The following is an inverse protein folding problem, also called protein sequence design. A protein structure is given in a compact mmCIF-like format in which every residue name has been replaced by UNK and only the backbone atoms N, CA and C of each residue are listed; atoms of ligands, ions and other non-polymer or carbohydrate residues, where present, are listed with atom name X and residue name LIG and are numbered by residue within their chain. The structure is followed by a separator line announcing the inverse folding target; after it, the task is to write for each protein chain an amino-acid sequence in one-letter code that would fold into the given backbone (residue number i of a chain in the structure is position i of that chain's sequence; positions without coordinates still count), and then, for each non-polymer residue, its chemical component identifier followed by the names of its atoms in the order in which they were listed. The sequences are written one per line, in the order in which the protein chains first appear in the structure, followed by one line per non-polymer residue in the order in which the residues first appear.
data_IF_685868471894
#
_entry.id   IF_685868471894
#
_cell.length_a   1.000
_cell.length_b   1.000
_cell.length_c   1.000
_cell.angle_alpha   90.00
_cell.angle_beta   90.00
_cell.angle_gamma   90.00
#
_symmetry.space_group_name_H-M   'P 1'
#
loop_
_entity.id
_entity.type
_entity.pdbx_description
1 polymer ?
#
# COMPACT_ATOMS: atom_id res chain seq x y z
N UNK A 1 -17.32 -1.46 -30.78
CA UNK A 1 -16.09 -1.02 -31.34
C UNK A 1 -14.91 -1.43 -31.09
N UNK A 2 -14.37 -2.58 -32.17
CA UNK A 2 -13.08 -3.14 -32.41
C UNK A 2 -11.72 -2.18 -31.98
N UNK A 3 -11.16 -2.84 -30.91
CA UNK A 3 -9.95 -2.21 -30.66
C UNK A 3 -8.78 -3.05 -31.57
N UNK A 4 -8.15 -2.54 -32.50
CA UNK A 4 -7.16 -3.70 -33.20
C UNK A 4 -6.07 -4.06 -32.09
N UNK A 5 -6.13 -5.42 -31.91
CA UNK A 5 -4.75 -6.29 -31.11
C UNK A 5 -4.66 -6.16 -32.51
N UNK A 6 -3.06 -5.58 -32.73
CA UNK A 6 -1.79 -5.89 -33.79
C UNK A 6 -0.83 -4.27 -33.69
N UNK A 7 -0.24 -4.53 -32.23
CA UNK A 7 1.01 -4.46 -32.35
C UNK A 7 1.59 -5.25 -31.29
N UNK A 8 2.11 -6.17 -31.12
CA UNK A 8 2.97 -7.20 -30.81
C UNK A 8 4.20 -6.52 -30.82
N UNK A 9 4.58 -5.34 -29.90
CA UNK A 9 5.91 -5.12 -29.79
C UNK A 9 6.79 -6.90 -29.92
N UNK A 10 7.61 -7.03 -30.33
CA UNK A 10 8.61 -8.65 -30.35
C UNK A 10 9.36 -7.82 -29.26
N UNK A 11 9.32 -7.22 -27.96
CA UNK A 11 10.31 -6.65 -27.32
C UNK A 11 11.14 -8.24 -27.12
N UNK A 12 12.20 -8.09 -27.69
CA UNK A 12 13.50 -8.49 -27.44
C UNK A 12 13.43 -9.58 -25.53
N UNK A 13 13.78 -10.35 -25.19
CA UNK A 13 13.61 -11.06 -23.83
C UNK A 13 14.24 -9.62 -22.95
N UNK A 14 12.59 -8.93 -22.34
CA UNK A 14 12.87 -8.29 -21.47
C UNK A 14 12.69 -8.55 -20.12
N UNK A 15 13.56 -8.67 -18.78
CA UNK A 15 13.26 -9.10 -17.59
C UNK A 15 12.62 -7.87 -16.55
N UNK A 16 12.05 -8.58 -15.78
CA UNK A 16 11.54 -8.00 -14.52
C UNK A 16 12.17 -7.78 -13.29
N UNK A 17 12.88 -6.43 -12.52
CA UNK A 17 13.41 -6.43 -11.21
C UNK A 17 12.55 -5.88 -10.28
N UNK A 18 11.98 -6.42 -9.30
CA UNK A 18 10.87 -5.93 -8.27
C UNK A 18 11.34 -6.10 -7.20
N UNK A 19 11.81 -4.45 -6.67
CA UNK A 19 12.44 -4.59 -5.37
C UNK A 19 11.28 -4.46 -4.12
N UNK A 20 11.52 -5.86 -3.04
CA UNK A 20 10.37 -5.91 -2.26
C UNK A 20 11.26 -6.17 -1.12
N UNK A 21 12.17 -5.45 -0.87
CA UNK A 21 13.04 -5.92 0.02
C UNK A 21 12.83 -4.81 1.65
N UNK A 22 12.38 -3.76 1.26
CA UNK A 22 11.85 -2.74 2.75
C UNK A 22 11.02 -3.19 3.62
N UNK A 23 11.50 -2.95 4.78
CA UNK A 23 11.12 -3.24 5.90
C UNK A 23 9.44 -3.24 6.13
N UNK A 24 9.26 -1.86 5.40
CA UNK A 24 7.61 -1.26 6.46
C UNK A 24 7.47 -0.89 7.18
N UNK A 25 8.81 -0.64 8.30
CA UNK A 25 8.56 0.10 9.57
C UNK A 25 7.16 1.13 9.82
N UNK A 26 7.44 2.11 8.97
CA UNK A 26 5.90 2.83 8.76
C UNK A 26 4.37 2.26 8.88
N UNK A 27 4.89 0.93 8.11
CA UNK A 27 3.28 0.60 7.85
C UNK A 27 2.82 0.05 9.46
N UNK A 28 3.46 -0.10 10.53
CA UNK A 28 3.25 -0.79 11.69
C UNK A 28 1.86 -0.34 12.01
N UNK A 29 0.88 -1.26 12.46
CA UNK A 29 1.23 -2.67 12.82
C UNK A 29 0.61 -3.73 11.77
N UNK A 30 0.17 -3.42 10.26
CA UNK A 30 -0.02 -3.90 9.09
C UNK A 30 1.21 -4.81 8.51
N UNK A 31 2.55 -4.67 8.97
CA UNK A 31 3.58 -5.09 8.67
C UNK A 31 3.73 -6.07 10.06
N UNK A 32 3.63 -5.95 11.11
CA UNK A 32 3.95 -7.24 11.72
C UNK A 32 4.14 -8.82 11.17
N UNK A 33 2.89 -9.17 10.44
CA UNK A 33 2.65 -10.21 10.23
C UNK A 33 2.94 -10.58 8.60
N UNK A 34 3.08 -9.48 8.01
CA UNK A 34 3.29 -9.76 6.38
C UNK A 34 4.24 -8.27 6.02
N UNK A 35 5.46 -8.75 4.67
CA UNK A 35 5.67 -7.70 3.86
C UNK A 35 5.14 -6.87 3.43
N UNK A 36 5.73 -5.33 3.44
CA UNK A 36 4.78 -4.15 2.68
C UNK A 36 4.02 -4.23 1.31
N UNK A 37 4.89 -5.30 0.29
CA UNK A 37 4.19 -5.40 -1.01
C UNK A 37 2.95 -6.52 -1.17
N UNK A 38 2.49 -7.05 0.13
CA UNK A 38 1.54 -8.25 0.46
C UNK A 38 0.54 -7.53 1.21
N UNK A 39 0.27 -6.32 1.45
CA UNK A 39 -0.89 -5.32 1.43
C UNK A 39 -1.89 -5.15 0.57
N UNK A 40 -3.07 -5.29 0.97
CA UNK A 40 -3.54 -5.38 0.22
C UNK A 40 -4.69 -4.42 -0.44
N UNK A 41 -5.13 -3.60 -1.98
CA UNK A 41 -6.03 -2.99 -2.24
C UNK A 41 -6.98 -3.54 -3.12
N UNK A 42 -8.09 -3.30 -2.15
CA UNK A 42 -9.56 -4.14 -2.90
C UNK A 42 -9.02 -5.57 -2.98
N UNK A 43 -8.73 -6.26 -1.57
CA UNK A 43 -8.70 -7.45 -0.99
C UNK A 43 -8.07 -7.93 -2.61
N UNK A 44 -6.92 -7.65 -3.17
CA UNK A 44 -5.68 -8.12 -3.72
C UNK A 44 -4.50 -7.17 -3.70
N UNK A 45 -3.17 -8.55 -2.99
CA UNK A 45 -1.53 -7.79 -2.53
C UNK A 45 -1.55 -6.73 -3.77
N UNK A 46 -0.87 -5.46 -3.53
CA UNK A 46 0.03 -5.17 -4.05
C UNK A 46 1.09 -5.37 -5.47
N UNK A 47 2.17 -6.27 -4.88
CA UNK A 47 2.63 -6.61 -5.61
C UNK A 47 2.06 -7.60 -6.69
N UNK A 48 0.83 -8.01 -6.72
CA UNK A 48 0.16 -9.19 -7.46
C UNK A 48 -0.33 -8.47 -8.87
N UNK A 49 -0.42 -6.92 -8.40
CA UNK A 49 -1.00 -5.80 -9.37
C UNK A 49 0.12 -5.73 -10.48
N UNK A 50 1.66 -5.28 -10.19
CA UNK A 50 2.62 -5.45 -10.85
C UNK A 50 2.78 -6.85 -11.96
N UNK A 51 3.18 -8.05 -11.04
CA UNK A 51 3.09 -9.35 -11.40
C UNK A 51 2.30 -9.27 -12.31
N UNK A 52 1.25 -8.85 -12.69
CA UNK A 52 -0.36 -9.10 -13.49
C UNK A 52 0.66 -8.45 -14.60
N UNK A 53 0.25 -7.14 -14.46
CA UNK A 53 0.64 -5.83 -15.28
C UNK A 53 2.33 -6.06 -16.24
N UNK A 54 3.41 -6.57 -15.61
CA UNK A 54 4.66 -7.79 -16.53
C UNK A 54 3.92 -8.28 -17.63
N UNK A 55 3.22 -9.34 -16.92
CA UNK A 55 2.31 -10.41 -17.39
C UNK A 55 1.82 -10.04 -18.85
N UNK A 56 0.86 -8.87 -18.49
CA UNK A 56 -0.02 -8.44 -19.62
C UNK A 56 0.90 -8.03 -20.66
N UNK A 57 2.32 -6.99 -20.29
CA UNK A 57 3.16 -7.04 -20.94
C UNK A 57 3.70 -7.59 -22.02
N UNK A 58 3.95 -9.14 -21.53
CA UNK A 58 4.46 -9.77 -22.57
C UNK A 58 5.59 -10.52 -21.65
N UNK A 59 6.27 -9.76 -20.66
CA UNK A 59 7.38 -9.51 -19.46
C UNK A 59 7.32 -11.61 -19.15
N UNK A 60 8.15 -12.24 -19.40
CA UNK A 60 7.92 -13.35 -18.96
C UNK A 60 8.62 -14.31 -17.90
N UNK A 61 9.79 -12.98 -17.46
CA UNK A 61 10.66 -13.13 -16.64
C UNK A 61 10.92 -12.40 -15.39
N UNK A 62 10.93 -12.49 -14.35
CA UNK A 62 10.79 -11.62 -12.96
C UNK A 62 11.96 -12.18 -12.11
N UNK A 63 12.88 -11.28 -10.94
CA UNK A 63 13.07 -11.54 -10.04
C UNK A 63 12.70 -10.72 -9.40
N UNK A 64 12.39 -11.49 -7.68
CA UNK A 64 11.77 -10.50 -6.74
C UNK A 64 12.95 -10.43 -5.87
N UNK A 65 13.34 -8.95 -5.11
CA UNK A 65 14.40 -8.83 -4.20
C UNK A 65 13.51 -8.70 -3.14
N UNK A 66 14.00 -9.69 -2.15
CA UNK A 66 13.68 -10.05 -0.79
C UNK A 66 14.26 -9.85 0.31
N UNK A 67 13.59 -9.47 1.55
CA UNK A 67 14.34 -9.47 3.02
C UNK A 67 13.48 -9.85 4.34
N UNK A 68 12.69 -9.11 4.08
CA UNK A 68 11.77 -9.78 5.45
C UNK A 68 10.52 -10.15 5.14
N UNK A 69 9.79 -11.66 6.20
CA UNK A 69 9.22 -12.19 5.54
C UNK A 69 9.14 -13.06 4.43
N UNK A 70 10.33 -13.44 4.33
CA UNK A 70 11.03 -14.20 2.82
C UNK A 70 9.85 -14.98 2.62
N UNK A 71 9.72 -16.19 3.35
CA UNK A 71 8.69 -17.37 2.91
C UNK A 71 7.05 -17.04 3.21
N UNK A 72 6.77 -15.92 3.44
CA UNK A 72 5.44 -15.47 3.09
C UNK A 72 4.87 -14.88 1.75
N UNK A 73 6.19 -14.38 1.87
CA UNK A 73 6.27 -13.24 0.26
C UNK A 73 6.44 -14.62 -0.63
N UNK A 74 7.46 -15.14 -0.73
CA UNK A 74 7.55 -16.39 -1.65
C UNK A 74 6.65 -17.26 -1.80
N UNK A 75 5.90 -17.55 -0.73
CA UNK A 75 4.53 -18.68 -1.26
C UNK A 75 4.17 -17.78 -2.04
N UNK A 76 3.52 -16.72 -1.63
CA UNK A 76 2.25 -15.74 -2.13
C UNK A 76 2.52 -15.51 -3.64
N UNK A 77 3.96 -14.85 -3.99
CA UNK A 77 3.85 -14.78 -5.31
C UNK A 77 4.22 -15.72 -6.49
N UNK A 78 4.97 -16.93 -5.36
CA UNK A 78 4.86 -17.92 -6.80
C UNK A 78 3.58 -18.45 -7.30
N UNK A 79 2.19 -18.70 -6.36
CA UNK A 79 1.43 -18.95 -6.20
C UNK A 79 0.50 -17.92 -7.15
N UNK A 80 0.88 -16.49 -7.24
CA UNK A 80 0.59 -15.19 -8.18
C UNK A 80 1.16 -15.59 -9.91
N UNK A 81 2.69 -16.04 -9.62
CA UNK A 81 3.31 -16.68 -11.08
C UNK A 81 2.83 -17.28 -11.39
N UNK A 82 2.79 -18.14 -10.78
CA UNK A 82 2.07 -19.68 -11.46
C UNK A 82 0.95 -19.60 -12.14
N UNK A 83 -0.11 -18.74 -11.72
CA UNK A 83 -1.59 -18.83 -12.45
C UNK A 83 -1.32 -17.73 -13.76
N UNK A 84 -0.19 -17.06 -13.71
CA UNK A 84 0.00 -15.73 -14.38
C UNK A 84 1.05 -16.43 -15.65
N UNK A 85 1.38 -17.45 -15.84
CA UNK A 85 2.70 -17.67 -16.15
C UNK A 85 3.61 -17.53 -16.54
N UNK A 86 4.32 -17.11 -15.46
CA UNK A 86 5.28 -16.29 -14.84
C UNK A 86 6.98 -16.93 -14.35
N UNK A 87 7.84 -16.59 -15.13
CA UNK A 87 8.88 -17.36 -14.25
C UNK A 87 9.63 -16.13 -13.26
N UNK A 88 9.37 -16.64 -12.25
CA UNK A 88 9.92 -15.62 -10.49
C UNK A 88 10.68 -15.96 -10.12
N UNK A 89 11.87 -15.80 -9.96
CA UNK A 89 12.78 -16.16 -8.94
C UNK A 89 13.01 -15.13 -7.93
N UNK A 90 14.00 -15.48 -6.88
CA UNK A 90 13.98 -14.80 -5.43
C UNK A 90 15.63 -14.75 -5.43
N UNK A 91 15.47 -13.10 -5.06
CA UNK A 91 17.25 -12.93 -4.74
C UNK A 91 16.83 -12.12 -3.26
N UNK A 92 17.59 -13.19 -2.26
CA UNK A 92 17.71 -12.27 -0.47
C UNK A 92 18.74 -10.87 -0.53
N UNK A 93 18.30 -10.05 -0.48
CA UNK A 93 18.59 -8.52 -0.10
C UNK A 93 19.76 -9.30 1.09
N UNK A 94 20.98 -9.55 1.50
CA UNK A 94 21.92 -10.02 2.30
C UNK A 94 21.45 -8.53 3.69
N UNK A 95 21.62 -7.51 3.13
CA UNK A 95 21.55 -6.47 4.11
C UNK A 95 20.88 -5.26 3.58
N UNK A 96 19.96 -4.42 4.22
CA UNK A 96 19.37 -3.58 3.50
C UNK A 96 19.97 -2.20 3.18
N UNK A 97 20.96 -2.35 2.56
CA UNK A 97 22.21 -1.44 2.27
C UNK A 97 21.54 -0.21 0.87
N UNK A 98 20.49 -0.28 0.68
CA UNK A 98 19.62 0.38 -0.28
C UNK A 98 18.87 -0.23 -1.53
N UNK A 99 18.44 0.65 -2.77
CA UNK A 99 18.16 0.35 -3.62
C UNK A 99 18.73 -0.06 -4.92
N UNK A 100 19.96 0.68 -5.00
CA UNK A 100 21.20 -0.20 -5.70
C UNK A 100 21.48 -1.32 -5.13
N UNK A 101 21.90 -1.21 -3.98
CA UNK A 101 22.28 -2.86 -3.50
C UNK A 101 21.36 -3.81 -3.78
N UNK A 102 20.21 -4.30 -3.85
CA UNK A 102 18.86 -4.59 -3.96
C UNK A 102 19.33 -4.70 -5.32
N UNK A 103 19.13 -3.99 -6.60
CA UNK A 103 19.54 -4.02 -7.84
C UNK A 103 20.62 -5.00 -8.08
N UNK A 104 22.13 -4.49 -7.66
CA UNK A 104 23.49 -4.97 -7.91
C UNK A 104 23.25 -6.58 -7.43
N UNK A 105 22.64 -7.47 -6.31
CA UNK A 105 22.66 -8.64 -5.72
C UNK A 105 21.28 -9.21 -6.98
N UNK A 106 20.17 -8.56 -7.51
CA UNK A 106 19.34 -8.93 -8.12
C UNK A 106 20.37 -9.75 -9.60
N UNK A 107 20.65 -8.66 -10.53
CA UNK A 107 21.38 -9.01 -11.49
C UNK A 107 22.96 -10.11 -11.04
N UNK A 108 23.78 -9.47 -10.33
CA UNK A 108 24.75 -10.84 -9.73
C UNK A 108 24.19 -12.24 -10.11
N UNK A 109 23.06 -12.42 -9.04
CA UNK A 109 22.72 -13.74 -8.10
C UNK A 109 21.70 -14.50 -9.81
N UNK A 110 20.97 -13.48 -9.91
CA UNK A 110 20.42 -14.03 -11.19
C UNK A 110 21.07 -14.28 -12.29
N UNK A 111 21.63 -13.40 -12.98
CA UNK A 111 22.39 -13.66 -14.39
C UNK A 111 21.77 -12.84 -15.01
N UNK A 112 20.54 -11.82 -15.23
CA UNK A 112 19.49 -11.04 -15.97
C UNK A 112 20.87 -9.87 -16.87
N UNK A 113 20.09 -10.53 -18.41
CA UNK A 113 21.28 -9.63 -18.86
C UNK A 113 20.39 -8.77 -20.04
N UNK A 114 20.68 -7.68 -20.57
CA UNK A 114 20.40 -7.12 -21.17
C UNK A 114 19.15 -5.76 -20.86
N UNK A 115 17.98 -5.57 -21.52
CA UNK A 115 17.14 -4.45 -21.01
C UNK A 115 16.04 -4.89 -20.20
N UNK A 116 16.29 -4.43 -18.95
CA UNK A 116 15.49 -4.57 -17.88
C UNK A 116 14.65 -3.64 -17.13
N UNK A 117 13.28 -4.04 -16.93
CA UNK A 117 12.52 -3.00 -16.61
C UNK A 117 12.48 -3.46 -14.66
N UNK A 118 12.98 -2.09 -13.92
CA UNK A 118 13.24 -2.22 -12.34
C UNK A 118 11.34 -1.46 -11.83
N UNK A 119 10.96 -2.32 -11.12
CA UNK A 119 9.64 -1.73 -10.48
C UNK A 119 9.89 -1.79 -8.59
N UNK A 120 9.35 -0.83 -8.28
CA UNK A 120 9.13 -0.86 -6.67
C UNK A 120 8.23 -1.06 -6.11
N UNK A 121 7.89 -2.41 -5.33
CA UNK A 121 6.89 -2.68 -4.87
C UNK A 121 6.34 -2.34 -4.07
N UNK A 122 6.91 -0.84 -3.26
CA UNK A 122 5.70 0.05 -2.65
C UNK A 122 5.19 1.10 -3.17
N UNK A 123 5.50 1.22 -4.44
CA UNK A 123 4.38 2.46 -5.98
C UNK A 123 2.43 1.66 -5.46
N UNK A 124 1.67 2.59 -5.81
CA UNK A 124 0.60 1.93 -6.09
C UNK A 124 0.10 3.07 -7.17
N UNK A 125 -0.35 2.39 -8.35
CA UNK A 125 -0.58 2.70 -9.11
C UNK A 125 -2.44 1.96 -10.06
N UNK A 126 -3.77 2.63 -10.38
CA UNK A 126 -4.02 1.66 -11.05
C UNK A 126 -4.01 0.97 -11.67
N UNK A 127 -4.66 -0.22 -12.39
CA UNK A 127 -4.15 -1.22 -13.28
C UNK A 127 -3.92 -0.60 -14.59
N UNK A 128 -4.72 0.34 -14.36
CA UNK A 128 -4.56 0.90 -16.41
C UNK A 128 -3.18 1.98 -16.14
N UNK A 129 -3.33 2.92 -15.30
CA UNK A 129 -2.41 3.84 -14.76
C UNK A 129 -0.71 3.05 -14.82
N UNK A 130 -0.86 2.18 -14.24
CA UNK A 130 0.50 1.20 -14.43
C UNK A 130 1.05 0.48 -15.24
N UNK A 131 0.17 0.21 -16.38
CA UNK A 131 0.47 -0.14 -17.53
C UNK A 131 0.78 0.50 -18.51
N UNK A 132 0.11 1.71 -18.69
CA UNK A 132 0.19 2.65 -19.52
C UNK A 132 1.78 3.23 -18.85
N UNK A 133 2.34 2.89 -18.02
CA UNK A 133 3.63 3.73 -17.23
C UNK A 133 4.78 2.87 -17.75
N UNK A 134 4.80 1.44 -17.65
CA UNK A 134 5.51 0.45 -18.63
C UNK A 134 6.01 -0.32 -19.57
N UNK A 135 4.15 0.38 -20.47
CA UNK A 135 4.16 0.33 -21.69
C UNK A 135 5.24 1.59 -21.85
N UNK A 136 4.94 3.37 -21.70
CA UNK A 136 5.68 4.02 -22.17
C UNK A 136 7.19 3.63 -21.96
N UNK A 137 7.57 3.44 -20.94
CA UNK A 137 8.97 3.21 -20.77
C UNK A 137 9.49 1.79 -21.42
N UNK A 138 8.80 1.24 -21.94
CA UNK A 138 9.19 -0.35 -22.77
C UNK A 138 9.51 0.37 -23.85
N UNK A 139 8.16 1.48 -24.01
CA UNK A 139 8.61 1.80 -25.92
C UNK A 139 9.51 2.68 -26.07
N UNK A 140 10.14 3.33 -25.02
CA UNK A 140 11.47 4.55 -24.90
C UNK A 140 12.68 4.09 -26.24
N UNK A 141 12.90 4.74 -26.59
CA UNK A 141 14.18 3.97 -27.40
C UNK A 141 15.36 4.38 -26.78
N UNK A 142 15.45 5.16 -25.58
CA UNK A 142 16.31 5.50 -24.47
C UNK A 142 15.87 4.33 -23.38
N UNK A 143 17.06 4.21 -22.60
CA UNK A 143 16.88 4.16 -21.13
C UNK A 143 15.78 5.32 -20.79
N UNK A 144 14.65 4.89 -19.46
CA UNK A 144 13.86 5.50 -19.33
C UNK A 144 13.89 5.67 -17.42
N UNK A 145 13.17 6.61 -16.71
CA UNK A 145 12.44 6.56 -15.49
C UNK A 145 11.22 7.76 -15.80
N UNK A 146 10.44 6.63 -14.91
CA UNK A 146 9.02 7.71 -14.61
C UNK A 146 8.95 8.02 -13.46
N UNK A 147 8.43 9.78 -14.22
CA UNK A 147 8.56 10.56 -12.88
C UNK A 147 7.09 10.83 -12.60
N UNK A 148 6.77 11.57 -11.59
CA UNK A 148 5.21 11.60 -11.05
C UNK A 148 5.54 13.09 -10.17
N UNK A 149 3.88 13.67 -10.49
CA UNK A 149 4.33 15.03 -10.22
C UNK A 149 3.74 14.99 -8.58
N UNK A 150 4.55 15.32 -7.76
CA UNK A 150 4.00 16.07 -6.14
C UNK A 150 4.07 17.66 -5.73
N UNK A 151 3.37 17.46 -4.95
CA UNK A 151 3.38 19.21 -4.54
C UNK A 151 4.43 19.41 -3.52
N UNK A 152 5.15 18.19 -2.84
CA UNK A 152 6.29 18.23 -1.67
C UNK A 152 7.37 17.40 -1.99
N UNK A 153 8.25 17.76 -3.18
CA UNK A 153 9.08 17.05 -3.62
C UNK A 153 10.12 16.48 -2.47
N UNK A 154 9.90 16.88 -1.38
CA UNK A 154 11.17 17.24 -0.37
C UNK A 154 11.55 15.59 0.35
N UNK A 155 10.07 14.38 0.09
CA UNK A 155 10.40 13.43 0.46
C UNK A 155 10.72 12.29 -0.43
N UNK A 156 11.14 12.51 -1.76
CA UNK A 156 11.44 12.04 -2.58
C UNK A 156 13.16 11.92 -3.59
N UNK A 157 13.54 11.32 -4.26
CA UNK A 157 14.35 11.78 -5.27
C UNK A 157 13.63 12.72 -6.73
N UNK A 158 13.78 13.88 -6.65
CA UNK A 158 13.56 14.75 -7.40
C UNK A 158 14.05 14.60 -8.90
N UNK A 159 13.27 14.69 -10.03
CA UNK A 159 13.82 14.86 -11.28
C UNK A 159 13.89 16.06 -11.82
N UNK A 160 15.17 15.92 -11.66
CA UNK A 160 15.70 17.48 -12.93
C UNK A 160 16.10 16.94 -14.42
N UNK A 161 15.24 17.50 -15.22
CA UNK A 161 15.60 17.33 -16.77
C UNK A 161 16.09 18.60 -17.68
N UNK A 162 16.77 18.22 -18.65
CA UNK A 162 16.78 18.98 -19.59
C UNK A 162 15.84 19.61 -20.79
N UNK A 163 15.61 20.85 -21.48
CA UNK A 163 14.74 20.99 -22.33
C UNK A 163 14.45 19.87 -23.24
N UNK A 164 14.50 19.01 -23.55
CA UNK A 164 14.40 17.71 -24.28
C UNK A 164 13.92 16.88 -22.98
N UNK A 165 13.73 16.78 -22.13
CA UNK A 165 12.94 16.20 -21.27
C UNK A 165 13.68 14.62 -20.89
N UNK A 166 15.58 14.94 -21.37
CA UNK A 166 16.23 13.87 -20.31
C UNK A 166 16.99 14.35 -19.49
N UNK A 167 17.01 13.11 -18.28
CA UNK A 167 17.78 13.29 -16.84
C UNK A 167 18.98 13.61 -17.05
N UNK A 168 19.63 14.71 -16.35
CA UNK A 168 20.32 15.71 -15.87
C UNK A 168 21.18 15.41 -14.41
N UNK A 169 20.10 15.18 -13.89
CA UNK A 169 20.08 15.15 -12.12
C UNK A 169 19.09 14.80 -11.38
N UNK A 170 19.22 13.54 -10.16
CA UNK A 170 18.77 13.76 -9.34
C UNK A 170 18.63 13.68 -7.69
N UNK A 171 17.63 14.74 -7.29
CA UNK A 171 17.66 15.36 -6.38
C UNK A 171 17.59 14.68 -5.13
N UNK A 172 18.03 13.96 -3.76
CA UNK A 172 17.78 12.78 -3.19
C UNK A 172 17.25 13.63 -1.67
N UNK A 173 15.85 13.44 -1.38
CA UNK A 173 14.98 13.99 -0.18
C UNK A 173 15.84 15.34 -0.10
N UNK A 174 15.93 16.13 -0.35
CA UNK A 174 16.04 17.37 -0.36
C UNK A 174 15.24 17.96 0.46
N UNK A 175 15.58 18.93 2.08
CA UNK A 175 14.73 19.51 2.98
C UNK A 175 14.51 21.22 1.85
N UNK A 176 15.31 21.20 0.85
CA UNK A 176 14.99 22.91 0.32
C UNK A 176 13.76 22.58 -0.56
N UNK A 177 13.38 21.31 -0.88
CA UNK A 177 11.93 21.30 -1.70
C UNK A 177 10.73 20.85 -0.33
N UNK A 178 10.77 21.52 0.38
CA UNK A 178 10.12 21.42 1.23
C UNK A 178 8.57 22.34 0.57
N UNK A 179 6.96 21.58 0.25
CA UNK A 179 6.39 22.44 0.25
C UNK A 179 6.75 22.84 -1.49
N UNK A 180 7.46 22.57 -2.15
CA UNK A 180 7.83 22.39 -3.42
C UNK A 180 6.97 21.47 -4.11
N UNK A 181 6.64 21.90 -5.44
CA UNK A 181 5.96 21.12 -6.20
C UNK A 181 7.29 20.47 -7.53
N UNK A 182 7.26 19.10 -7.65
CA UNK A 182 8.16 18.77 -8.75
C UNK A 182 7.97 17.04 -9.46
N UNK A 183 8.75 16.96 -10.10
CA UNK A 183 8.43 15.45 -10.88
C UNK A 183 9.68 14.50 -9.96
N UNK A 184 9.41 13.60 -9.72
CA UNK A 184 9.85 12.64 -8.88
C UNK A 184 9.55 11.39 -9.30
N UNK A 185 11.06 10.35 -9.03
CA UNK A 185 11.34 9.03 -9.16
C UNK A 185 9.80 8.40 -8.74
N UNK A 186 9.54 7.79 -9.81
CA UNK A 186 8.13 7.17 -10.05
C UNK A 186 8.40 5.90 -9.58
N UNK A 187 9.52 5.09 -9.11
CA UNK A 187 9.83 3.85 -9.15
C UNK A 187 9.89 2.49 -10.18
N UNK A 188 9.67 3.46 -11.62
CA UNK A 188 9.18 3.07 -12.79
C UNK A 188 10.42 3.27 -13.47
N UNK A 189 11.51 2.27 -13.85
CA UNK A 189 12.15 2.65 -15.12
C UNK A 189 12.99 1.21 -15.59
N UNK A 190 13.02 1.77 -17.31
CA UNK A 190 13.71 0.98 -18.09
C UNK A 190 15.38 1.24 -18.29
N UNK A 191 16.00 0.51 -18.03
CA UNK A 191 17.88 0.04 -18.23
C UNK A 191 18.20 -1.09 -18.72
N UNK A 192 19.77 -0.91 -18.89
CA UNK A 192 20.22 -2.26 -19.46
C UNK A 192 21.46 -2.57 -18.34
N UNK A 193 21.00 -3.88 -17.70
CA UNK A 193 21.18 -4.25 -16.78
C UNK A 193 22.56 -4.50 -16.56
N UNK A 194 23.59 -4.72 -17.75
CA UNK A 194 24.78 -4.47 -17.47
C UNK A 194 25.85 -3.15 -17.43
N UNK A 195 25.08 -1.95 -17.99
CA UNK A 195 25.12 -0.67 -17.88
C UNK A 195 25.04 -0.31 -16.85
N UNK A 196 23.47 -0.33 -15.81
CA UNK A 196 23.52 0.24 -14.45
C UNK A 196 24.63 -0.77 -13.83
N UNK A 197 24.64 -1.79 -13.57
CA UNK A 197 25.70 -3.10 -12.97
C UNK A 197 27.24 -2.29 -12.78
N UNK A 198 27.76 -1.39 -13.84
CA UNK A 198 28.66 -1.06 -13.52
C UNK A 198 28.70 0.30 -13.09
N UNK A 199 27.66 0.95 -13.06
CA UNK A 199 27.64 1.99 -12.76
C UNK A 199 27.15 1.95 -10.92
N UNK A 200 26.63 0.57 -10.80
CA UNK A 200 26.27 0.23 -9.20
C UNK A 200 27.59 -0.05 -8.43
N UNK A 201 28.84 -0.58 -9.45
CA UNK A 201 29.98 -1.25 -8.65
C UNK A 201 31.07 0.21 -8.53
N UNK A 202 30.48 1.18 -9.01
CA UNK A 202 31.35 2.85 -9.00
C UNK A 202 30.63 3.39 -7.73
N UNK A 203 28.96 3.28 -7.20
CA UNK A 203 28.90 4.22 -6.53
C UNK A 203 29.14 4.01 -5.48
N UNK A 204 29.38 5.03 -4.49
CA UNK A 204 29.93 5.19 -3.31
C UNK A 204 28.45 5.28 -2.18
N UNK A 205 28.39 4.48 -1.02
CA UNK A 205 27.34 4.86 -0.52
C UNK A 205 26.76 6.44 -0.01
N UNK A 206 25.62 6.69 0.19
CA UNK A 206 25.27 8.20 0.57
C UNK A 206 25.31 8.20 1.89
N UNK A 207 25.20 9.45 2.47
CA UNK A 207 25.39 9.69 3.88
C UNK A 207 24.84 9.01 4.92
N UNK A 208 23.26 8.44 4.29
CA UNK A 208 22.92 7.41 5.06
C UNK A 208 23.54 6.05 5.60
N UNK A 209 24.65 5.53 4.76
CA UNK A 209 25.30 4.27 4.26
C UNK A 209 24.41 3.51 3.16
N UNK A 210 23.81 3.68 2.33
CA UNK A 210 23.00 3.32 1.61
C UNK A 210 23.64 3.52 -0.35
N UNK A 211 23.45 2.25 -0.70
CA UNK A 211 24.03 2.29 -2.02
C UNK A 211 22.29 2.69 -2.84
N UNK A 212 22.42 3.98 -3.42
CA UNK A 212 21.37 4.58 -4.01
C UNK A 212 21.14 4.14 -5.44
N UNK A 213 20.46 3.39 -6.15
CA UNK A 213 19.95 3.64 -7.43
C UNK A 213 19.84 4.12 -8.44
N UNK A 214 19.08 5.47 -7.25
CA UNK A 214 18.84 6.76 -8.27
C UNK A 214 20.88 7.60 -8.49
N UNK A 215 21.54 7.52 -7.51
CA UNK A 215 23.00 7.89 -7.81
C UNK A 215 23.55 7.25 -9.06
N UNK A 216 23.73 5.66 -9.16
CA UNK A 216 23.91 5.16 -9.88
C UNK A 216 23.09 5.51 -11.70
N UNK A 217 21.98 5.69 -11.32
CA UNK A 217 21.19 5.89 -12.66
C UNK A 217 21.34 8.02 -12.93
N UNK A 218 21.98 8.27 -12.27
CA UNK A 218 22.34 9.95 -12.43
C UNK A 218 24.01 10.09 -13.55
N UNK A 219 24.74 8.58 -12.59
CA UNK A 219 25.93 8.47 -13.55
C UNK A 219 25.67 7.81 -14.75
N UNK A 220 24.80 7.17 -14.87
CA UNK A 220 24.45 6.51 -16.27
C UNK A 220 24.01 7.60 -17.02
N UNK A 221 23.45 8.64 -16.74
CA UNK A 221 22.62 9.32 -17.52
C UNK A 221 23.87 10.52 -18.49
N UNK A 222 24.67 10.24 -17.60
CA UNK A 222 25.81 11.25 -17.98
C UNK A 222 26.73 10.43 -19.23
N UNK A 223 26.07 9.25 -19.20
CA UNK A 223 27.07 8.30 -20.23
C UNK A 223 25.40 7.51 -22.06
N UNK A 224 24.90 8.33 -21.13
CA UNK A 224 23.54 7.77 -22.16
C UNK A 224 22.61 8.56 -21.99
N UNK A 225 21.36 8.40 -22.95
CA UNK A 225 20.41 9.28 -22.66
C UNK A 225 19.02 8.23 -22.13
N UNK A 226 18.81 8.94 -20.66
CA UNK A 226 17.73 8.46 -20.01
C UNK A 226 16.29 9.21 -20.20
N UNK A 227 15.12 9.11 -20.66
CA UNK A 227 14.23 9.92 -20.81
C UNK A 227 13.58 10.07 -19.41
N UNK A 228 13.07 11.39 -18.97
CA UNK A 228 11.83 11.43 -18.14
C UNK A 228 10.53 11.37 -18.56
N UNK A 229 9.60 10.28 -18.35
CA UNK A 229 8.67 9.91 -18.57
C UNK A 229 7.68 10.59 -17.33
N UNK A 230 7.21 11.61 -17.59
CA UNK A 230 5.80 12.21 -16.88
C UNK A 230 4.65 11.12 -16.67
N UNK A 231 4.26 10.46 -15.62
CA UNK A 231 3.18 9.97 -15.47
C UNK A 231 1.96 10.58 -15.47
N UNK A 232 1.13 9.93 -16.28
CA UNK A 232 -0.30 10.02 -16.32
C UNK A 232 -1.67 9.45 -15.42
N UNK A 233 -2.11 10.09 -14.36
CA UNK A 233 -3.19 9.77 -13.53
C UNK A 233 -2.44 9.74 -11.92
N UNK A 234 -2.90 9.35 -10.70
CA UNK A 234 -2.33 8.73 -9.63
C UNK A 234 -1.54 8.30 -9.59
N UNK A 235 -0.64 8.60 -8.43
CA UNK A 235 0.64 7.74 -8.49
C UNK A 235 0.64 8.04 -6.45
N UNK A 236 0.76 6.83 -5.78
CA UNK A 236 0.97 6.67 -4.53
C UNK A 236 2.09 6.11 -4.48
N UNK A 237 3.08 6.65 -3.53
CA UNK A 237 4.04 5.96 -2.62
C UNK A 237 2.96 5.57 -1.38
N UNK A 238 2.94 3.72 -1.21
CA UNK A 238 2.38 3.50 0.04
C UNK A 238 3.23 2.93 0.82
N UNK A 239 3.67 5.00 1.69
CA UNK A 239 4.39 4.89 2.96
C UNK A 239 3.90 4.35 4.00
N UNK A 240 2.50 4.49 4.28
CA UNK A 240 2.07 4.78 5.64
C UNK A 240 0.85 4.15 5.41
N UNK A 241 -0.02 3.68 7.06
CA UNK A 241 -1.19 3.38 6.55
C UNK A 241 -2.74 4.26 6.12
N UNK A 242 -2.30 5.52 6.03
CA UNK A 242 -3.37 6.64 5.33
C UNK A 242 -2.74 6.58 3.69
N UNK A 243 -2.17 5.78 3.36
CA UNK A 243 -1.37 5.90 2.05
C UNK A 243 -1.72 4.59 1.72
N UNK A 244 -2.71 3.88 1.96
CA UNK A 244 -3.25 2.21 1.57
C UNK A 244 -4.74 2.77 2.10
N UNK A 245 -5.29 3.92 2.80
CA UNK A 245 -6.51 4.01 2.70
C UNK A 245 -6.53 5.01 1.35
N UNK A 246 -5.86 5.58 1.03
CA UNK A 246 -5.66 6.32 -0.24
C UNK A 246 -5.90 5.80 -1.57
N UNK A 247 -5.05 4.46 -1.69
CA UNK A 247 -4.72 3.39 -2.49
C UNK A 247 -6.31 2.89 -2.80
N UNK A 248 -6.80 2.08 -2.05
CA UNK A 248 -8.03 1.78 -2.40
C UNK A 248 -9.33 2.66 -2.39
N UNK A 249 -9.47 3.99 -1.87
CA UNK A 249 -10.34 5.20 -2.49
C UNK A 249 -9.95 5.43 -3.71
N UNK A 250 -8.69 5.62 -4.10
CA UNK A 250 -8.71 5.77 -5.42
C UNK A 250 -8.77 4.46 -6.68
N UNK A 251 -8.62 3.26 -6.36
CA UNK A 251 -8.96 2.07 -6.72
C UNK A 251 -10.69 1.52 -6.94
N UNK A 252 -11.23 2.04 -6.20
CA UNK A 252 -12.70 1.90 -6.06
C UNK A 252 -13.63 3.00 -6.86
N UNK A 253 -12.94 3.80 -6.60
CA UNK A 253 -13.38 5.44 -7.72
C UNK A 253 -13.49 4.66 -8.82
N UNK A 254 -11.91 4.81 -9.44
CA UNK A 254 -11.66 4.15 -10.60
C UNK A 254 -12.56 3.08 -11.25
N UNK A 255 -12.53 2.07 -10.32
CA UNK A 255 -13.38 0.81 -10.56
C UNK A 255 -14.96 1.26 -10.97
N UNK A 256 -16.06 2.14 -9.98
CA UNK A 256 -16.83 2.65 -10.36
C UNK A 256 -17.42 3.54 -11.53
N UNK A 257 -16.41 3.96 -11.81
CA UNK A 257 -16.69 5.08 -12.87
C UNK A 257 -16.04 4.22 -14.38
N UNK A 258 -15.36 3.03 -14.07
CA UNK A 258 -15.11 2.20 -14.99
C UNK A 258 -16.66 1.40 -15.84
N UNK A 259 -17.15 1.29 -14.67
CA UNK A 259 -18.81 0.44 -14.38
C UNK A 259 -19.78 1.75 -14.92
N UNK A 260 -19.40 2.67 -15.33
CA UNK A 260 -20.45 3.70 -15.38
C UNK A 260 -21.33 4.30 -14.05
N UNK A 261 -20.97 3.74 -13.15
CA UNK A 261 -22.34 4.10 -11.54
C UNK A 261 -22.11 5.62 -10.92
N UNK A 262 -22.63 5.84 -10.65
CA UNK A 262 -22.88 7.15 -9.93
C UNK A 262 -21.83 6.93 -7.93
N UNK A 263 -20.97 7.38 -7.49
CA UNK A 263 -20.46 6.76 -6.89
C UNK A 263 -21.51 6.62 -5.48
N UNK A 264 -22.50 6.95 -5.17
CA UNK A 264 -23.35 6.80 -4.13
C UNK A 264 -24.27 5.68 -4.04
N UNK A 265 -24.23 5.17 -5.53
CA UNK A 265 -24.93 3.65 -5.72
C UNK A 265 -24.03 2.75 -6.00
N UNK A 266 -22.45 3.04 -5.97
CA UNK A 266 -21.54 2.09 -6.43
C UNK A 266 -21.26 1.01 -5.69
N UNK A 267 -22.02 -0.03 -5.25
CA UNK A 267 -22.01 -1.01 -4.67
C UNK A 267 -21.34 -2.53 -5.83
N UNK A 268 -20.31 -3.18 -5.59
CA UNK A 268 -19.77 -3.99 -6.13
C UNK A 268 -19.78 -5.06 -5.05
N UNK A 269 -20.34 -6.39 -5.18
CA UNK A 269 -19.97 -7.24 -4.80
C UNK A 269 -19.35 -8.66 -5.82
N UNK A 270 -18.20 -8.83 -5.38
CA UNK A 270 -17.24 -9.59 -6.20
C UNK A 270 -16.71 -11.17 -5.00
N UNK A 271 -17.66 -12.09 -5.92
CA UNK A 271 -17.61 -13.57 -5.59
C UNK A 271 -19.29 -13.23 -4.63
N UNK A 272 -19.19 -15.05 -4.56
CA UNK A 272 -20.70 -15.33 -4.56
C UNK A 272 -21.64 -15.90 -3.12
N UNK A 273 -21.05 -15.68 -1.89
CA UNK A 273 -21.71 -15.57 -0.67
C UNK A 273 -21.40 -14.88 0.13
N UNK A 274 -22.57 -13.59 -0.29
CA UNK A 274 -22.81 -12.87 0.86
C UNK A 274 -24.24 -12.81 0.95
N UNK A 275 -24.14 -13.19 2.97
CA UNK A 275 -25.25 -12.85 3.37
C UNK A 275 -25.78 -11.73 4.00
N UNK A 276 -26.75 -11.22 3.44
CA UNK A 276 -27.81 -10.31 4.51
C UNK A 276 -28.77 -10.59 4.97
N UNK A 277 -28.72 -9.88 6.29
CA UNK A 277 -30.11 -10.20 7.11
C UNK A 277 -30.47 -8.87 7.52
N UNK A 278 -31.55 -8.53 6.78
CA UNK A 278 -32.54 -7.22 6.47
C UNK A 278 -32.85 -6.62 7.63
N UNK A 279 -32.90 -5.41 7.61
CA UNK A 279 -32.62 -4.03 6.93
C UNK A 279 -31.31 -3.72 7.17
N UNK A 280 -30.41 -3.74 6.36
CA UNK A 280 -29.35 -3.43 5.72
C UNK A 280 -29.14 -1.87 4.53
N UNK A 281 -28.25 -1.17 4.81
CA UNK A 281 -28.36 0.27 4.42
C UNK A 281 -26.77 -0.09 3.80
N UNK A 282 -26.39 -0.03 2.45
CA UNK A 282 -25.23 0.18 1.86
C UNK A 282 -25.29 1.62 0.58
N UNK A 283 -24.08 2.42 0.92
CA UNK A 283 -24.25 3.76 0.09
C UNK A 283 -22.77 3.82 -0.57
N UNK A 284 -22.74 3.47 -1.46
CA UNK A 284 -21.27 3.52 -2.09
C UNK A 284 -20.27 4.88 -2.40
N UNK A 285 -18.79 4.68 -2.56
CA UNK A 285 -18.36 3.18 -3.15
C UNK A 285 -18.15 2.37 -2.26
N UNK A 286 -18.55 1.05 -2.32
CA UNK A 286 -18.44 -0.09 -1.55
C UNK A 286 -18.06 -1.39 -2.32
N UNK A 287 -16.96 -2.12 -2.03
CA UNK A 287 -16.31 -3.23 -2.68
C UNK A 287 -16.30 -4.46 -1.59
N UNK A 288 -17.00 -5.58 -1.83
CA UNK A 288 -16.92 -6.56 -1.10
C UNK A 288 -16.13 -7.82 -1.64
N UNK A 289 -15.44 -8.65 -1.16
CA UNK A 289 -15.00 -9.51 -1.97
C UNK A 289 -14.75 -11.00 -1.03
N UNK A 290 -15.43 -11.95 -1.55
CA UNK A 290 -15.39 -13.32 -0.60
C UNK A 290 -16.63 -13.47 0.15
N UNK A 291 -16.86 -14.18 0.97
CA UNK A 291 -17.92 -14.35 1.85
C UNK A 291 -17.93 -13.17 3.20
N UNK A 292 -18.85 -12.66 3.11
CA UNK A 292 -19.51 -11.78 4.07
C UNK A 292 -20.92 -12.01 4.85
N UNK A 293 -21.18 -11.99 6.28
CA UNK A 293 -22.16 -11.72 6.60
C UNK A 293 -22.69 -10.71 7.11
N UNK A 294 -23.50 -9.95 6.61
CA UNK A 294 -23.95 -8.31 6.97
C UNK A 294 -25.53 -8.46 7.84
N UNK A 295 -25.35 -8.27 9.22
CA UNK A 295 -26.45 -8.31 9.96
C UNK A 295 -27.07 -7.25 9.89
N UNK A 296 -28.23 -7.20 10.52
CA UNK A 296 -29.54 -6.48 10.49
C UNK A 296 -29.16 -5.27 11.20
N UNK A 297 -29.68 -3.78 10.54
CA UNK A 297 -29.03 -2.45 10.73
C UNK A 297 -27.78 -2.29 10.54
N UNK A 298 -27.22 -2.51 9.94
CA UNK A 298 -25.95 -2.62 9.25
C UNK A 298 -25.65 -1.37 8.32
N UNK A 299 -24.95 -0.29 8.34
CA UNK A 299 -24.62 0.55 7.42
C UNK A 299 -23.37 0.63 6.94
N UNK A 300 -23.30 0.38 6.00
CA UNK A 300 -21.79 0.40 5.20
C UNK A 300 -21.83 1.71 4.34
N UNK A 301 -20.71 2.68 4.42
CA UNK A 301 -21.09 3.59 3.19
C UNK A 301 -19.22 4.52 2.99
N UNK A 302 -19.66 5.09 2.17
CA UNK A 302 -18.15 6.05 1.21
C UNK A 302 -17.10 4.51 0.89
N UNK A 303 -16.03 5.46 0.90
CA UNK A 303 -15.26 4.25 -0.02
C UNK A 303 -14.50 2.96 1.06
N UNK A 304 -15.60 1.99 1.31
CA UNK A 304 -15.39 0.99 2.54
C UNK A 304 -15.26 -0.52 1.39
N UNK A 305 -14.27 -1.12 2.14
CA UNK A 305 -13.60 -2.09 1.48
C UNK A 305 -13.75 -3.55 2.69
N UNK A 306 -13.93 -4.59 2.11
CA UNK A 306 -14.57 -5.50 2.85
C UNK A 306 -13.67 -6.73 1.98
N UNK A 307 -13.02 -7.55 2.52
CA UNK A 307 -12.26 -8.66 2.43
C UNK A 307 -12.41 -9.83 2.68
N UNK A 308 -13.51 -10.97 2.40
CA UNK A 308 -13.44 -12.44 2.93
C UNK A 308 -13.53 -12.79 4.41
N UNK A 309 -14.79 -13.59 4.32
CA UNK A 309 -14.82 -14.20 5.59
C UNK A 309 -15.60 -13.35 6.83
N UNK A 310 -16.20 -12.57 6.66
CA UNK A 310 -15.92 -10.94 7.97
C UNK A 310 -17.40 -11.56 8.38
N UNK A 311 -17.78 -10.63 9.25
CA UNK A 311 -18.97 -10.50 10.02
C UNK A 311 -19.24 -9.48 10.51
N UNK A 312 -20.16 -8.49 9.86
CA UNK A 312 -20.77 -7.35 9.99
C UNK A 312 -21.55 -7.34 10.52
N UNK A 313 -22.14 -7.20 11.69
CA UNK A 313 -23.51 -7.86 12.48
C UNK A 313 -24.46 -6.61 12.87
N UNK A 314 -24.80 -6.61 13.71
CA UNK A 314 -26.34 -5.71 14.38
C UNK A 314 -25.99 -4.43 14.85
N UNK A 315 -26.20 -3.54 13.52
CA UNK A 315 -26.45 -2.17 14.40
C UNK A 315 -24.90 -1.65 13.95
N UNK A 316 -24.29 -2.18 12.98
CA UNK A 316 -22.63 -1.49 12.82
C UNK A 316 -23.04 -0.64 11.61
N UNK A 317 -21.99 0.34 11.92
CA UNK A 317 -21.54 1.33 11.12
C UNK A 317 -20.15 1.31 10.59
N UNK A 318 -19.97 1.12 9.34
CA UNK A 318 -18.47 1.31 8.40
C UNK A 318 -18.14 2.35 7.52
N UNK A 319 -17.10 3.30 7.64
CA UNK A 319 -17.42 3.97 6.75
C UNK A 319 -15.98 4.21 6.26
N UNK A 320 -15.91 4.81 5.11
CA UNK A 320 -13.99 4.61 4.16
C UNK A 320 -12.83 4.27 4.83
N UNK A 321 -13.33 2.70 5.41
CA UNK A 321 -12.53 1.88 5.79
C UNK A 321 -12.39 0.47 5.50
N UNK A 322 -10.84 -0.12 5.57
CA UNK A 322 -10.74 -1.41 5.09
C UNK A 322 -10.92 -2.19 5.89
N UNK A 323 -11.51 -3.31 5.65
CA UNK A 323 -11.92 -4.50 6.60
C UNK A 323 -11.22 -5.77 6.59
N UNK A 324 -10.20 -6.42 6.67
CA UNK A 324 -9.42 -7.62 5.97
C UNK A 324 -9.76 -8.76 6.68
N UNK A 325 -9.81 -9.80 5.82
CA UNK A 325 -10.20 -11.07 5.90
C UNK A 325 -10.29 -11.71 7.24
N UNK A 326 -11.37 -12.24 7.89
CA UNK A 326 -11.72 -12.45 8.83
C UNK A 326 -11.79 -12.01 9.73
N UNK A 327 -12.26 -10.42 9.86
CA UNK A 327 -12.49 -9.59 10.60
C UNK A 327 -14.05 -9.72 11.74
N UNK A 328 -14.12 -9.89 12.62
CA UNK A 328 -15.38 -9.84 13.48
C UNK A 328 -15.70 -8.04 13.97
N UNK A 329 -16.77 -7.65 13.55
CA UNK A 329 -17.66 -6.48 13.94
C UNK A 329 -18.81 -6.38 14.38
N UNK A 330 -18.68 -7.35 15.47
CA UNK A 330 -20.09 -8.22 15.29
C UNK A 330 -21.57 -7.22 15.94
N UNK A 331 -21.35 -6.25 16.77
CA UNK A 331 -22.21 -5.73 17.54
C UNK A 331 -21.70 -4.12 18.23
N UNK A 332 -23.14 -3.00 17.61
CA UNK A 332 -23.04 -1.56 17.69
C UNK A 332 -21.76 -1.05 17.92
N UNK A 333 -20.81 -1.16 16.75
CA UNK A 333 -19.55 -1.12 16.39
C UNK A 333 -20.03 0.66 15.14
N UNK A 334 -18.78 1.44 15.58
CA UNK A 334 -18.41 1.76 14.44
C UNK A 334 -16.89 2.07 13.59
N UNK A 335 -16.72 1.85 12.96
CA UNK A 335 -15.49 2.14 12.17
C UNK A 335 -15.55 2.53 10.90
N UNK A 336 -14.70 4.19 11.52
CA UNK A 336 -14.62 5.21 10.59
C UNK A 336 -13.40 5.12 10.15
N UNK A 337 -13.32 5.47 8.89
CA UNK A 337 -11.71 5.96 8.01
C UNK A 337 -10.29 4.97 8.96
N UNK A 338 -10.63 3.68 9.11
CA UNK A 338 -9.49 2.96 9.57
C UNK A 338 -9.19 1.59 9.05
N UNK A 339 -8.12 1.02 9.46
CA UNK A 339 -8.18 -0.44 8.78
C UNK A 339 -7.89 -1.52 9.92
N UNK A 340 -8.84 -2.32 9.95
CA UNK A 340 -9.13 -3.32 10.76
C UNK A 340 -8.35 -4.83 9.86
N UNK A 341 -7.34 -5.02 10.70
CA UNK A 341 -6.45 -6.13 10.08
C UNK A 341 -6.97 -7.54 10.35
N UNK A 342 -6.81 -8.65 9.97
CA UNK A 342 -6.88 -10.07 9.67
C UNK A 342 -7.35 -10.60 10.95
N UNK A 343 -8.17 -11.23 11.18
CA UNK A 343 -8.63 -12.10 11.87
C UNK A 343 -8.85 -11.00 13.62
N UNK A 344 -9.31 -9.88 13.10
CA UNK A 344 -9.76 -8.96 14.79
C UNK A 344 -10.91 -9.33 15.00
N UNK A 345 -10.91 -9.03 16.36
CA UNK A 345 -12.10 -9.43 16.89
C UNK A 345 -13.07 -8.11 17.77
N UNK A 346 -13.59 -7.31 17.39
CA UNK A 346 -14.43 -5.88 17.72
C UNK A 346 -15.35 -6.40 19.00
N UNK A 347 -15.05 -6.28 20.14
CA UNK A 347 -16.09 -6.24 21.26
C UNK A 347 -17.14 -5.47 20.96
N UNK A 348 -18.43 -5.85 21.48
CA UNK A 348 -20.06 -5.01 21.39
C UNK A 348 -19.51 -3.48 21.67
N UNK A 349 -20.13 -2.17 20.82
CA UNK A 349 -19.56 -0.53 20.95
C UNK A 349 -18.62 -0.26 21.00
N UNK A 350 -17.13 -1.18 20.32
CA UNK A 350 -16.55 -0.51 20.06
C UNK A 350 -16.53 0.41 19.08
N UNK A 351 -15.73 2.01 19.31
CA UNK A 351 -15.87 3.05 18.57
C UNK A 351 -14.26 3.33 18.37
N UNK A 352 -13.92 3.30 16.46
CA UNK A 352 -12.73 4.25 16.04
C UNK A 352 -13.13 5.67 15.93
N UNK A 353 -13.02 6.33 16.99
CA UNK A 353 -13.13 8.42 16.41
C UNK A 353 -11.93 8.41 15.30
N UNK A 354 -12.23 9.48 14.54
CA UNK A 354 -11.60 9.46 13.38
C UNK A 354 -11.82 11.22 12.85
N UNK A 355 -12.10 12.16 13.82
CA UNK A 355 -12.12 13.30 13.91
C UNK A 355 -11.69 14.35 15.51
N UNK A 356 -10.59 15.08 14.92
CA UNK A 356 -10.53 15.97 16.40
C UNK A 356 -10.81 17.14 16.31
N UNK A 357 -11.33 16.95 17.48
CA UNK A 357 -12.47 18.38 18.01
C UNK A 357 -12.06 19.88 17.72
N UNK A 358 -10.63 19.67 17.31
CA UNK A 358 -9.69 21.53 16.90
C UNK A 358 -9.76 21.60 15.30
N UNK A 359 -10.70 20.46 14.36
CA UNK A 359 -10.81 20.38 12.83
C UNK A 359 -9.97 20.32 12.36
N UNK A 360 -8.41 20.07 12.71
CA UNK A 360 -7.26 19.81 12.09
C UNK A 360 -6.77 18.90 11.61
N UNK A 361 -6.39 18.43 11.15
CA UNK A 361 -5.62 16.79 10.46
C UNK A 361 -5.58 16.19 11.43
N UNK A 362 -5.96 14.83 11.33
CA UNK A 362 -5.36 14.10 12.35
C UNK A 362 -4.16 13.55 12.27
N UNK A 363 -3.50 13.32 13.89
CA UNK A 363 -1.67 13.08 13.72
C UNK A 363 -1.76 11.67 14.15
N UNK A 364 -0.93 10.58 13.68
CA UNK A 364 0.15 9.67 14.15
C UNK A 364 1.06 9.32 14.35
N UNK A 365 2.02 8.69 15.03
CA UNK A 365 3.00 8.21 15.16
C UNK A 365 3.22 7.12 14.25
N UNK A 366 4.47 8.09 13.90
CA UNK A 366 5.57 7.24 13.05
C UNK A 366 7.05 7.06 13.65
N UNK A 367 7.71 6.00 14.10
CA UNK A 367 8.98 5.83 14.44
C UNK A 367 9.42 7.20 15.54
N UNK A 368 8.69 6.68 16.62
CA UNK A 368 8.39 7.45 17.96
C UNK A 368 8.34 9.13 17.93
N UNK A 369 7.58 10.02 16.51
CA UNK A 369 7.81 11.01 16.16
C UNK A 369 6.03 10.66 15.85
N UNK A 370 5.08 12.35 16.26
CA UNK A 370 4.02 12.61 15.89
C UNK A 370 3.40 13.05 15.00
N UNK A 371 3.26 12.81 13.51
CA UNK A 371 3.53 13.16 12.17
C UNK A 371 1.92 13.72 11.80
N UNK A 372 1.43 14.70 10.94
CA UNK A 372 0.26 14.83 10.29
C UNK A 372 0.21 13.57 9.31
N UNK A 373 -1.17 13.65 9.27
CA UNK A 373 -1.23 12.22 8.21
C UNK A 373 -2.08 12.72 7.16
N UNK A 374 -2.16 14.48 6.90
CA UNK A 374 -2.63 14.99 5.74
C UNK A 374 -4.18 14.86 5.39
N UNK A 375 -4.52 14.14 7.07
CA UNK A 375 -6.45 13.49 6.45
C UNK A 375 -7.12 14.68 7.78
N UNK A 376 -8.00 15.03 7.59
CA UNK A 376 -8.93 15.95 8.90
C UNK A 376 -9.68 14.80 9.10
N UNK A 377 -9.82 13.36 8.38
CA UNK A 377 -10.57 12.29 9.26
C UNK A 377 -9.67 11.11 9.01
N UNK A 378 -9.22 10.53 9.93
CA UNK A 378 -8.98 9.12 10.25
C UNK A 378 -8.61 8.09 11.47
N UNK A 379 -9.35 7.45 11.12
CA UNK A 379 -9.55 6.53 12.59
C UNK A 379 -8.58 6.01 12.95
N UNK A 380 -8.31 4.44 13.54
CA UNK A 380 -7.64 3.79 13.98
C UNK A 380 -6.97 2.57 13.00
N UNK A 381 -5.91 1.96 13.22
CA UNK A 381 -4.67 0.86 12.81
C UNK A 381 -5.18 -0.12 13.53
N UNK A 382 -5.57 -1.46 13.36
CA UNK A 382 -5.41 -2.72 14.32
C UNK A 382 -4.72 -3.67 13.25
N UNK A 383 -3.75 -4.09 14.06
CA UNK A 383 -3.19 -4.91 13.71
C UNK A 383 -4.27 -6.55 13.59
N UNK A 384 -3.40 -6.98 12.61
CA UNK A 384 -3.75 -8.78 13.04
C UNK A 384 -4.05 -9.57 14.11
N UNK A 385 -5.12 -10.34 14.17
CA UNK A 385 -5.23 -10.76 15.59
C UNK A 385 -5.85 -9.89 16.88
N UNK A 386 -5.74 -9.13 16.95
CA UNK A 386 -6.15 -8.03 17.73
C UNK A 386 -7.45 -8.05 18.32
N UNK A 387 -8.02 -7.93 19.63
CA UNK A 387 -9.24 -8.22 20.52
C UNK A 387 -9.66 -6.75 21.09
N UNK A 388 -10.61 -6.37 20.94
CA UNK A 388 -11.16 -5.62 22.06
C UNK A 388 -12.04 -5.94 23.15
N UNK A 389 -12.36 -5.62 24.07
CA UNK A 389 -12.95 -5.70 24.97
C UNK A 389 -14.94 -4.68 24.16
N UNK A 390 -15.28 -4.99 25.35
CA UNK A 390 -16.85 -4.39 24.87
C UNK A 390 -16.51 -2.67 25.33
N UNK A 391 -17.41 -1.93 24.43
CA UNK A 391 -17.48 -0.59 25.08
C UNK A 391 -16.12 0.22 24.95
N UNK A 392 -15.08 -0.19 23.91
CA UNK A 392 -13.59 0.35 23.62
C UNK A 392 -13.90 1.28 22.42
N UNK A 393 -13.15 2.48 23.30
CA UNK A 393 -12.90 3.57 22.84
C UNK A 393 -11.88 4.23 22.43
N UNK A 394 -11.27 3.95 20.84
CA UNK A 394 -9.88 4.34 20.00
C UNK A 394 -9.75 5.98 19.79
N UNK A 395 -8.86 6.62 20.49
CA UNK A 395 -8.88 8.34 19.69
C UNK A 395 -8.20 7.83 17.95
N UNK A 396 -8.85 9.05 17.72
CA UNK A 396 -7.90 9.40 15.87
C UNK A 396 -6.80 9.16 16.35
N UNK A 397 -6.28 8.37 14.87
CA UNK A 397 -4.53 8.44 15.03
C UNK A 397 -4.09 6.91 16.06
N UNK A 398 -4.85 6.43 16.59
CA UNK A 398 -4.24 5.41 17.12
C UNK A 398 -3.93 4.40 16.45
N UNK A 399 -2.52 3.35 16.77
CA UNK A 399 -2.74 2.21 16.51
C UNK A 399 -2.61 1.22 17.68
N UNK A 400 -2.99 0.06 17.31
CA UNK A 400 -3.33 -1.24 17.72
C UNK A 400 -2.49 -2.27 17.48
N UNK A 401 -1.12 -2.56 17.98
CA UNK A 401 -0.37 -3.62 17.13
C UNK A 401 -1.10 -4.90 17.41
N UNK A 402 -0.76 -6.19 16.44
CA UNK A 402 -1.15 -7.24 16.05
C UNK A 402 -1.42 -8.20 17.53
N UNK A 403 -2.17 -8.97 17.78
CA UNK A 403 -2.39 -10.17 18.75
C UNK A 403 -2.97 -8.90 20.03
N UNK A 404 -2.59 -7.44 19.69
CA UNK A 404 -2.80 -6.78 21.23
C UNK A 404 -4.50 -7.50 21.44
N UNK A 405 -4.68 -7.05 23.04
CA UNK A 405 -5.78 -7.16 23.54
C UNK A 405 -6.46 -6.13 24.70
N UNK A 406 -7.21 -5.10 24.28
CA UNK A 406 -7.56 -4.56 25.20
C UNK A 406 -9.20 -4.97 25.88
N UNK A 407 -9.12 -4.52 27.31
CA UNK A 407 -9.72 -4.63 28.25
C UNK A 407 -11.43 -4.00 27.89
N UNK A 408 -12.00 -4.50 28.56
CA UNK A 408 -13.35 -3.82 28.27
C UNK A 408 -13.84 -2.28 28.87
N UNK A 409 -14.46 -1.28 28.66
CA UNK A 409 -14.38 0.55 29.00
C UNK A 409 -13.53 1.07 28.47
N UNK A 410 -12.09 0.72 27.71
CA UNK A 410 -11.06 0.89 27.42
C UNK A 410 -11.31 2.29 26.86
N UNK A 411 -10.49 3.57 26.87
CA UNK A 411 -10.05 4.51 26.36
C UNK A 411 -8.75 4.70 25.77
N UNK A 412 -8.45 4.16 24.56
CA UNK A 412 -7.13 4.05 23.97
C UNK A 412 -6.94 5.11 23.48
N UNK A 413 -5.66 6.20 23.83
CA UNK A 413 -5.72 7.32 23.66
C UNK A 413 -3.75 7.52 22.96
N UNK A 414 -3.60 6.15 23.12
CA UNK A 414 -1.73 6.02 22.53
C UNK A 414 -1.89 4.77 21.61
N UNK A 415 -0.68 4.91 21.26
CA UNK A 415 -0.36 3.46 20.56
C UNK A 415 -0.28 2.24 21.33
N UNK A 416 -0.56 0.74 20.79
CA UNK A 416 -0.60 -0.22 21.99
C UNK A 416 0.30 -1.28 21.24
N UNK A 417 1.27 -1.62 21.55
CA UNK A 417 2.28 -2.49 21.10
C UNK A 417 1.87 -4.07 20.54
N UNK A 418 2.47 -4.67 19.47
CA UNK A 418 2.23 -6.22 19.40
C UNK A 418 1.86 -6.62 20.72
N UNK A 419 0.86 -7.98 20.98
CA UNK A 419 1.08 -9.31 21.64
C UNK A 419 0.66 -8.31 22.98
N UNK A 420 0.36 -7.02 23.53
CA UNK A 420 0.14 -6.30 24.61
C UNK A 420 -1.20 -6.93 25.11
N UNK A 421 -1.28 -6.48 26.47
CA UNK A 421 -2.63 -6.25 26.87
C UNK A 421 -2.51 -5.27 27.53
N UNK A 422 -4.12 -4.26 27.30
CA UNK A 422 -4.28 -3.14 28.05
C UNK A 422 -5.17 -3.38 29.29
N UNK A 423 -5.02 -2.89 29.89
CA UNK A 423 -5.79 -3.46 31.18
C UNK A 423 -6.41 -1.99 31.76
N UNK A 424 -7.81 -1.45 31.95
CA UNK A 424 -8.15 -0.51 32.18
C UNK A 424 -8.47 0.16 33.25
N UNK A 425 -8.66 0.46 34.67
CA UNK A 425 -8.90 0.47 36.04
C UNK A 425 -9.85 1.48 36.08
N UNK A 426 -10.93 0.95 36.45
CA UNK A 426 -11.96 2.21 37.29
C UNK A 426 -11.96 2.06 38.68
N UNK A 427 -12.41 3.24 39.24
CA UNK A 427 -12.17 3.40 40.60
C UNK A 427 -14.38 3.37 40.79
N UNK A 428 -13.79 2.62 41.84
CA UNK A 428 -16.03 1.98 42.14
C UNK A 428 -16.07 2.64 43.40
N UNK A 429 -16.90 3.39 43.51
CA UNK A 429 -17.38 4.11 44.92
C UNK A 429 -18.81 3.16 45.22
N UNK A 430 -18.99 2.51 46.48
CA UNK A 430 -19.80 1.74 46.47
C UNK A 430 -20.83 2.91 48.03
N UNK A 431 -21.69 3.68 47.44
CA UNK A 431 -22.54 4.07 48.74
C UNK A 431 -24.08 2.90 48.94
N UNK A 432 -24.40 3.38 50.15
CA UNK A 432 -25.55 2.88 50.84
C UNK A 432 -26.27 3.88 50.39
N UNK A 433 -27.56 3.57 49.92
CA UNK A 433 -28.78 5.08 49.12
C UNK A 433 -29.12 5.02 50.38
N UNK A 434 -29.50 6.32 50.61
CA UNK A 434 -29.79 6.78 51.90
C UNK A 434 -31.73 7.07 51.84
N UNK A 435 -32.51 5.69 50.82
CA UNK A 435 -33.95 6.13 50.95
C UNK A 435 -34.47 4.58 50.78
N UNK A 436 -33.54 3.67 51.53
CA UNK A 436 -34.00 1.91 50.57
C UNK A 436 -34.45 1.86 52.77
#
# INVERSE_FOLDING_TARGET
MNWNSDEVLILGEVSAIILAAGKGERMWPLTSTRPKPLLEVLCKPMLQYHLETLADLGIKKAVLVTHSHEDLLKKTSSSIAEKIGMSLSFVRQSEPLGTGHAVREAIEVSGIRGETVIVYSDIFMTPRSLKDAISKALSSPSYSIAGAVVQDASRYGALVSDGSGKLERIIEKSPDLSGKEGTVNAGIMKIGAEEIMEELKRTAPSIRGEIELTSALESLAKKSDVDVLKLEGEWIDVGTPWDLLRANELSLRELCRARGAEEEECVIFDEEKIEIEDPVVLRGPIYIKGSAELGPCAHIRGYSVICGENKIGFSVQIKSSVIMRGAKVPHLNYVGDSIIGENVNLGAGTITANVRHDGRNVRSMLKGSLVDTGRKKFGSVIGDGARTGINTSILPGVKIGSNAWIGAGCIVNEDVPDGSIVKCGQEKEVRKRRDA
#
